data_IF_421984811680
#
_entry.id   IF_421984811680
#
_cell.length_a   1.000
_cell.length_b   1.000
_cell.length_c   1.000
_cell.angle_alpha   90.00
_cell.angle_beta   90.00
_cell.angle_gamma   90.00
#
_symmetry.space_group_name_H-M   'P 1'
#
loop_
_entity.id
_entity.type
_entity.pdbx_description
1 polymer ?
#
# COMPACT_ATOMS: atom_id res chain seq x y z
N UNK A 1 -20.24 -5.99 32.02
CA UNK A 1 -19.95 -4.95 32.25
C UNK A 1 -18.56 -4.24 31.16
N UNK A 2 -18.61 -4.00 29.67
CA UNK A 2 -17.70 -4.67 29.03
C UNK A 2 -16.62 -3.04 28.94
N UNK A 3 -15.93 -4.13 28.94
CA UNK A 3 -14.12 -2.96 29.27
C UNK A 3 -14.24 -2.39 28.04
N UNK A 4 -14.27 -1.02 27.85
CA UNK A 4 -13.46 0.00 27.01
C UNK A 4 -12.21 -0.50 26.78
N UNK A 5 -11.80 -1.10 25.48
CA UNK A 5 -10.63 -1.22 25.00
C UNK A 5 -10.29 0.46 24.04
N UNK A 6 -9.30 1.05 24.93
CA UNK A 6 -8.64 2.41 24.77
C UNK A 6 -8.32 2.62 23.49
N UNK A 7 -8.08 3.31 22.22
CA UNK A 7 -7.58 3.16 20.81
C UNK A 7 -5.97 2.97 20.86
N UNK A 8 -5.29 2.75 21.91
CA UNK A 8 -4.24 1.90 22.10
C UNK A 8 -3.91 0.70 22.61
N UNK A 9 -5.11 -0.26 22.70
CA UNK A 9 -4.95 -1.51 23.08
C UNK A 9 -5.27 -2.43 21.91
N UNK A 10 -4.00 -2.58 21.05
CA UNK A 10 -3.71 -3.53 20.11
C UNK A 10 -3.22 -4.70 20.29
N UNK A 11 -3.05 -5.82 19.70
CA UNK A 11 -2.65 -7.77 19.67
C UNK A 11 -1.24 -6.92 18.84
N UNK A 12 -0.89 -6.23 17.57
CA UNK A 12 -0.48 -6.14 16.31
C UNK A 12 -0.21 -4.57 15.80
N UNK A 13 0.93 -4.23 15.61
CA UNK A 13 1.40 -2.74 15.17
C UNK A 13 2.01 -3.74 13.86
N UNK A 14 1.72 -3.57 12.52
CA UNK A 14 2.34 -3.27 11.43
C UNK A 14 2.75 -2.29 10.91
N UNK A 15 3.75 -2.12 10.62
CA UNK A 15 4.72 -0.55 9.53
C UNK A 15 4.44 -1.37 7.92
N UNK A 16 3.44 -0.51 7.28
CA UNK A 16 3.40 -0.46 5.79
C UNK A 16 4.05 0.40 4.98
N UNK A 17 4.21 0.33 4.01
CA UNK A 17 4.59 1.68 3.49
C UNK A 17 4.04 1.85 1.91
N UNK A 18 3.61 3.08 0.81
CA UNK A 18 2.74 3.29 0.21
C UNK A 18 4.21 3.73 -0.96
N UNK A 19 4.30 3.07 -1.99
CA UNK A 19 5.44 3.21 -3.13
C UNK A 19 4.95 3.42 -4.58
N UNK A 20 5.81 3.69 -5.32
CA UNK A 20 5.13 4.07 -6.55
C UNK A 20 5.41 5.71 -6.86
N UNK A 21 5.29 5.89 -8.35
CA UNK A 21 5.47 7.32 -9.35
C UNK A 21 4.44 8.26 -8.41
N UNK A 22 5.42 9.47 -8.73
CA UNK A 22 4.07 10.63 -7.98
C UNK A 22 2.95 10.62 -8.98
N UNK A 23 2.21 11.09 -8.82
CA UNK A 23 0.70 11.08 -9.30
C UNK A 23 0.00 9.56 -9.70
N UNK A 24 0.50 8.78 -8.89
CA UNK A 24 -0.08 7.43 -9.68
C UNK A 24 -1.47 7.38 -8.00
N UNK A 25 -1.70 8.09 -7.02
CA UNK A 25 -2.60 8.31 -6.24
C UNK A 25 -2.32 7.72 -4.40
N UNK A 26 -1.36 7.48 -4.62
CA UNK A 26 -1.05 6.99 -2.85
C UNK A 26 -1.69 7.15 -2.01
N UNK A 27 -1.61 9.03 -1.95
CA UNK A 27 -2.30 9.80 -0.74
C UNK A 27 -3.22 9.66 -0.69
N UNK A 28 -4.58 9.40 -1.83
CA UNK A 28 -5.78 9.97 -2.13
C UNK A 28 -6.22 7.94 -1.41
N UNK A 29 -5.48 7.20 -1.68
CA UNK A 29 -5.30 6.12 -1.29
C UNK A 29 -5.30 5.64 0.11
N UNK A 30 -4.71 6.37 0.96
CA UNK A 30 -4.40 7.02 1.84
C UNK A 30 -5.38 7.43 2.94
N UNK A 31 -5.82 8.54 2.24
CA UNK A 31 -7.12 9.61 2.69
C UNK A 31 -8.24 8.49 2.68
N UNK A 32 -8.83 8.01 1.57
CA UNK A 32 -9.80 6.95 1.62
C UNK A 32 -9.86 5.98 2.39
N UNK A 33 -8.26 5.19 2.53
CA UNK A 33 -8.90 4.35 3.68
C UNK A 33 -8.50 4.89 5.56
N UNK A 34 -8.23 6.06 5.73
CA UNK A 34 -7.75 6.57 7.20
C UNK A 34 -8.84 7.59 7.05
N UNK A 35 -9.76 8.12 6.38
CA UNK A 35 -10.82 9.19 6.37
C UNK A 35 -12.09 9.28 5.43
N UNK A 36 -12.03 7.80 5.08
CA UNK A 36 -12.99 8.33 3.51
C UNK A 36 -13.08 9.23 2.91
N UNK A 37 -11.92 10.38 2.77
CA UNK A 37 -11.85 11.40 1.75
C UNK A 37 -11.20 10.78 0.58
N UNK A 38 -11.89 11.71 -0.55
CA UNK A 38 -10.41 12.18 -1.51
C UNK A 38 -10.71 13.30 -2.09
N UNK A 39 -9.06 13.88 -2.71
CA UNK A 39 -9.19 14.93 -3.61
C UNK A 39 -8.56 15.21 -4.88
N UNK A 40 -9.17 15.75 -5.47
CA UNK A 40 -9.08 15.70 -7.36
C UNK A 40 -7.73 16.99 -7.40
N UNK A 41 -7.97 17.83 -6.30
CA UNK A 41 -6.27 18.30 -6.34
C UNK A 41 -5.39 17.98 -4.93
N UNK A 42 -5.29 16.96 -5.59
CA UNK A 42 -3.90 16.04 -4.66
C UNK A 42 -2.47 16.71 -5.32
N UNK A 43 -1.77 17.38 -4.07
CA UNK A 43 -0.38 17.97 -5.00
C UNK A 43 0.31 16.84 -4.77
N UNK A 44 1.98 17.19 -5.03
CA UNK A 44 2.76 15.71 -5.59
C UNK A 44 3.18 16.33 -3.65
N UNK A 45 3.06 14.92 -3.08
CA UNK A 45 3.93 14.86 -2.02
C UNK A 45 5.39 15.31 -1.65
N UNK A 46 5.89 16.41 -1.03
CA UNK A 46 6.98 17.56 -0.95
C UNK A 46 8.17 16.51 0.39
N UNK A 47 7.16 15.62 1.21
CA UNK A 47 7.68 14.54 2.27
C UNK A 47 7.30 13.20 2.14
N UNK A 48 6.80 12.90 3.67
CA UNK A 48 6.38 11.46 4.13
C UNK A 48 4.83 11.91 4.48
N UNK A 49 4.05 11.55 4.39
CA UNK A 49 2.53 11.53 5.45
C UNK A 49 2.39 10.49 6.42
N UNK A 50 1.98 10.41 7.52
CA UNK A 50 2.35 9.32 8.38
C UNK A 50 0.54 9.06 8.80
N UNK A 51 0.29 7.56 8.11
CA UNK A 51 -1.22 7.34 9.48
C UNK A 51 -1.68 6.89 10.24
N UNK A 52 -2.27 6.52 10.56
CA UNK A 52 -2.53 4.79 11.92
C UNK A 52 -4.16 4.37 11.29
N UNK A 53 -4.09 3.31 11.19
CA UNK A 53 -5.58 2.71 11.84
C UNK A 53 -5.62 1.78 12.36
N UNK A 54 -6.27 1.10 13.04
CA UNK A 54 -6.53 0.10 13.76
C UNK A 54 -7.74 -0.76 12.83
N UNK A 55 -7.48 -2.28 12.68
CA UNK A 55 -8.41 -2.78 12.24
C UNK A 55 -8.69 -4.11 12.50
N UNK A 56 -9.93 -5.08 12.66
CA UNK A 56 -9.81 -5.99 13.43
C UNK A 56 -9.47 -7.69 12.04
N UNK A 57 -8.14 -8.32 12.63
CA UNK A 57 -8.22 -9.36 11.64
C UNK A 57 -8.09 -10.89 12.75
N UNK A 58 -8.80 -11.38 12.06
CA UNK A 58 -9.55 -12.52 13.13
C UNK A 58 -10.21 -11.99 14.35
N UNK A 59 -9.73 -13.12 15.51
CA UNK A 59 -9.91 -12.41 16.46
C UNK A 59 -9.02 -11.09 17.28
N UNK A 60 -7.88 -10.81 16.31
CA UNK A 60 -6.93 -9.56 16.76
C UNK A 60 -6.96 -8.29 16.36
N UNK A 61 -7.07 -7.42 17.16
CA UNK A 61 -6.38 -6.21 16.26
C UNK A 61 -5.29 -5.68 15.92
N UNK A 62 -5.30 -5.33 14.81
CA UNK A 62 -4.08 -4.98 14.23
C UNK A 62 -4.07 -3.13 13.75
N UNK A 63 -3.19 -2.63 14.89
CA UNK A 63 -2.75 -1.10 14.43
C UNK A 63 -1.84 -1.20 13.30
N UNK A 64 -2.55 -0.13 12.17
CA UNK A 64 -1.54 -0.45 11.06
C UNK A 64 -0.67 1.17 11.10
N UNK A 65 0.13 1.20 10.65
CA UNK A 65 1.21 2.21 10.68
C UNK A 65 1.86 2.47 9.14
N UNK A 66 0.72 3.32 8.51
CA UNK A 66 0.84 3.76 6.93
C UNK A 66 2.02 4.90 6.64
N UNK A 67 2.56 4.79 6.11
CA UNK A 67 3.84 5.65 5.43
C UNK A 67 3.77 5.71 4.23
N UNK A 68 3.15 7.45 3.26
CA UNK A 68 2.67 7.47 2.18
C UNK A 68 3.95 8.33 2.02
N UNK A 69 4.76 7.61 1.04
CA UNK A 69 6.13 8.25 0.45
C UNK A 69 5.86 9.08 -0.67
N UNK A 70 7.20 10.39 -1.16
CA UNK A 70 7.37 10.90 -2.00
C UNK A 70 7.39 9.98 -3.22
N UNK A 71 6.49 9.79 -4.36
CA UNK A 71 6.62 9.09 -5.32
C UNK A 71 7.52 9.92 -6.67
N UNK A 72 8.52 10.91 -6.08
CA UNK A 72 9.26 11.65 -7.02
C UNK A 72 11.21 11.30 -6.74
N UNK A 73 11.42 11.04 -7.51
CA UNK A 73 12.81 10.34 -7.78
C UNK A 73 13.75 11.11 -7.31
N UNK A 74 13.83 12.36 -6.59
CA UNK A 74 14.37 13.52 -6.59
C UNK A 74 14.58 12.98 -4.79
N UNK A 75 13.61 12.80 -4.28
CA UNK A 75 13.64 12.07 -2.74
C UNK A 75 14.05 10.50 -2.41
N UNK A 76 14.65 9.92 -3.31
CA UNK A 76 14.55 8.16 -3.03
C UNK A 76 15.67 8.18 -1.93
N UNK A 77 16.71 8.79 -2.08
CA UNK A 77 17.59 8.20 -0.80
C UNK A 77 17.12 9.05 0.56
N UNK A 78 15.59 9.94 0.49
CA UNK A 78 14.57 10.15 2.04
C UNK A 78 14.19 8.88 1.89
N UNK A 79 13.12 8.34 0.59
CA UNK A 79 12.25 7.08 1.18
C UNK A 79 13.13 5.67 0.88
N UNK A 80 14.29 5.84 1.46
CA UNK A 80 15.13 4.27 1.94
C UNK A 80 14.60 4.56 2.87
N UNK A 81 15.47 4.73 4.25
CA UNK A 81 15.27 5.54 5.26
C UNK A 81 13.59 4.72 5.99
N UNK A 82 12.33 5.30 5.08
CA UNK A 82 11.12 4.88 5.70
C UNK A 82 10.73 3.25 5.56
N UNK A 83 11.98 2.49 4.49
CA UNK A 83 11.35 0.93 4.31
C UNK A 83 11.65 -0.15 5.58
N UNK A 84 13.13 0.41 6.48
CA UNK A 84 13.47 -0.54 7.50
C UNK A 84 12.13 -0.49 8.63
N UNK A 85 11.98 -1.50 8.90
CA UNK A 85 11.08 -2.27 9.66
C UNK A 85 9.55 -2.14 9.17
N UNK A 86 9.51 -1.83 7.94
CA UNK A 86 8.25 -2.60 6.88
C UNK A 86 8.21 -3.20 6.96
N UNK A 87 6.95 -4.16 7.24
CA UNK A 87 6.40 -5.57 7.20
C UNK A 87 5.28 -5.75 5.91
N UNK A 88 5.01 -5.09 5.62
CA UNK A 88 4.06 -4.51 4.48
C UNK A 88 4.82 -3.31 3.26
N UNK A 89 3.86 -3.57 2.20
CA UNK A 89 4.26 -2.55 1.35
C UNK A 89 2.85 -3.05 0.25
N UNK A 90 2.32 -1.33 0.15
CA UNK A 90 1.34 -1.18 -1.34
C UNK A 90 2.28 -0.57 -2.14
N UNK A 91 2.72 -1.84 -3.22
CA UNK A 91 3.58 -0.80 -4.82
C UNK A 91 2.35 -0.34 -5.27
N UNK A 92 1.75 0.78 -5.87
CA UNK A 92 0.98 1.65 -6.53
C UNK A 92 1.25 1.97 -7.75
N UNK A 93 0.73 1.97 -9.18
CA UNK A 93 0.83 2.14 -10.30
C UNK A 93 -0.55 2.92 -10.68
N UNK A 94 -0.75 3.43 -12.04
CA UNK A 94 -1.70 4.21 -12.30
C UNK A 94 -2.03 3.46 -13.76
N UNK A 95 -3.21 2.88 -13.76
CA UNK A 95 -3.51 1.81 -14.77
C UNK A 95 -3.70 2.36 -16.23
N UNK A 96 -3.80 4.28 -15.92
CA UNK A 96 -4.23 5.11 -17.34
C UNK A 96 -2.32 5.57 -18.17
N UNK A 97 -1.63 4.84 -17.01
CA UNK A 97 -0.47 5.46 -17.92
C UNK A 97 1.02 4.16 -17.21
N UNK A 98 1.22 3.52 -18.71
CA UNK A 98 2.24 2.79 -18.73
C UNK A 98 3.54 2.63 -18.42
N UNK A 99 4.08 4.04 -18.00
CA UNK A 99 5.30 4.27 -17.89
C UNK A 99 5.36 4.26 -16.18
N UNK A 100 4.37 4.34 -15.42
CA UNK A 100 4.23 4.02 -14.10
C UNK A 100 4.05 2.34 -13.45
N UNK A 101 3.71 1.51 -14.75
CA UNK A 101 3.87 0.36 -14.17
C UNK A 101 5.42 -0.37 -14.85
N UNK A 102 5.80 0.33 -15.83
CA UNK A 102 7.35 0.04 -16.32
C UNK A 102 8.33 0.48 -14.97
N UNK A 103 7.97 1.35 -14.24
CA UNK A 103 8.56 1.90 -13.02
C UNK A 103 8.46 0.91 -11.98
N UNK A 104 7.54 -0.02 -12.14
CA UNK A 104 7.16 -1.01 -10.78
C UNK A 104 8.03 -1.70 -10.33
N UNK A 105 8.73 -2.53 -11.57
CA UNK A 105 10.14 -3.41 -11.60
C UNK A 105 11.00 -2.43 -10.31
N UNK A 106 11.55 -1.12 -10.83
CA UNK A 106 12.44 -0.56 -10.01
C UNK A 106 12.37 -0.10 -8.54
N UNK A 107 11.16 -0.02 -8.42
CA UNK A 107 10.40 0.31 -7.11
C UNK A 107 10.33 -0.87 -6.52
N UNK A 108 9.99 -2.02 -7.03
CA UNK A 108 9.94 -3.37 -6.10
C UNK A 108 11.52 -3.68 -5.52
N UNK A 109 12.18 -3.83 -6.85
CA UNK A 109 14.04 -3.86 -6.62
C UNK A 109 14.64 -2.91 -5.27
N UNK A 110 14.16 -1.66 -5.50
CA UNK A 110 14.57 -0.89 -4.66
C UNK A 110 13.58 -1.25 -2.99
N UNK A 111 12.57 -1.66 -2.76
CA UNK A 111 11.68 -2.26 -1.45
C UNK A 111 12.54 -3.10 -1.07
N UNK A 112 12.73 -4.41 -1.70
CA UNK A 112 13.64 -5.73 -1.68
C UNK A 112 15.25 -5.13 -1.00
N UNK A 113 15.47 -4.43 -1.56
CA UNK A 113 17.18 -4.08 -1.41
C UNK A 113 17.14 -4.04 0.05
N UNK A 114 16.59 -3.06 0.67
CA UNK A 114 16.11 -2.32 2.13
C UNK A 114 15.23 -2.65 3.29
N UNK A 115 14.69 -4.03 2.97
CA UNK A 115 13.48 -4.96 3.74
C UNK A 115 13.67 -6.02 3.56
N UNK A 116 13.14 -6.63 4.57
CA UNK A 116 13.39 -8.08 5.04
C UNK A 116 12.80 -9.02 3.96
N UNK A 117 12.94 -10.08 3.78
CA UNK A 117 12.50 -11.02 2.71
C UNK A 117 11.37 -11.40 2.55
N UNK A 118 10.82 -11.46 4.16
CA UNK A 118 9.39 -11.76 4.64
C UNK A 118 8.67 -10.46 4.39
N UNK A 119 8.58 -9.55 4.12
CA UNK A 119 7.81 -8.63 3.75
C UNK A 119 6.63 -8.79 2.76
N UNK A 120 5.39 -8.22 3.00
CA UNK A 120 4.48 -8.89 2.22
C UNK A 120 3.91 -7.56 1.33
N UNK A 121 4.05 -7.86 -0.27
CA UNK A 121 3.99 -7.09 -1.10
C UNK A 121 2.44 -6.92 -2.20
N UNK A 122 1.76 -5.94 -1.65
CA UNK A 122 0.24 -6.02 -2.67
C UNK A 122 0.79 -4.75 -3.92
N UNK A 123 1.15 -5.25 -5.43
CA UNK A 123 0.61 -4.58 -6.43
C UNK A 123 -0.80 -3.77 -6.46
N UNK A 124 -0.77 -2.86 -6.23
CA UNK A 124 -1.83 -1.92 -6.90
C UNK A 124 -1.91 -1.03 -8.13
N UNK A 125 -2.41 -1.51 -8.85
CA UNK A 125 -3.43 -0.68 -10.18
C UNK A 125 -4.41 0.17 -9.64
N UNK A 126 -4.24 1.44 -9.12
CA UNK A 126 -5.10 2.69 -9.34
C UNK A 126 -5.42 3.22 -10.11
N UNK A 127 -6.70 4.07 -10.19
CA UNK A 127 -7.40 4.87 -10.92
C UNK A 127 -8.60 3.89 -12.20
N UNK A 128 -8.74 2.43 -11.57
CA UNK A 128 -9.84 2.00 -12.04
C UNK A 128 -11.10 2.18 -12.70
N UNK A 129 -11.52 3.69 -12.26
CA UNK A 129 -12.54 4.27 -12.81
C UNK A 129 -12.92 4.18 -13.97
N UNK A 130 -11.22 5.37 -14.70
CA UNK A 130 -10.93 5.70 -15.80
C UNK A 130 -10.63 4.27 -16.97
N UNK A 131 -11.75 3.62 -17.14
CA UNK A 131 -11.53 2.39 -18.40
C UNK A 131 -11.32 2.88 -19.25
N UNK A 132 -12.10 3.93 -19.57
CA UNK A 132 -11.34 4.39 -21.62
C UNK A 132 -10.54 4.69 -21.68
N UNK A 133 -9.76 5.30 -20.59
CA UNK A 133 -8.09 5.57 -20.54
C UNK A 133 -7.06 4.91 -20.02
N UNK A 134 -7.51 2.98 -19.78
CA UNK A 134 -6.59 2.32 -19.25
C UNK A 134 -5.52 1.88 -20.42
N UNK A 135 -4.07 2.34 -19.91
CA UNK A 135 -2.45 1.71 -20.72
C UNK A 135 -2.35 0.75 -20.38
N UNK A 136 -2.90 -0.25 -19.19
CA UNK A 136 -2.26 -1.58 -18.39
C UNK A 136 -3.61 -2.05 -18.47
N UNK A 137 -3.27 -3.50 -19.36
CA UNK A 137 -4.08 -4.57 -19.27
C UNK A 137 -4.06 -4.79 -17.56
N UNK A 138 -5.30 -5.48 -17.39
CA UNK A 138 -5.75 -6.08 -15.64
C UNK A 138 -4.51 -7.61 -15.96
N UNK A 139 -4.74 -8.22 -16.91
CA UNK A 139 -4.38 -9.50 -17.29
C UNK A 139 -2.63 -9.36 -17.06
N UNK A 140 -1.64 -8.12 -17.93
CA UNK A 140 -0.54 -7.90 -17.90
C UNK A 140 0.06 -8.01 -16.31
N UNK A 141 -0.71 -6.85 -15.41
CA UNK A 141 -0.14 -6.76 -14.21
C UNK A 141 -0.57 -7.72 -13.32
N UNK A 142 -1.50 -8.57 -13.89
CA UNK A 142 -2.09 -9.76 -12.87
C UNK A 142 -0.11 -11.18 -12.81
N UNK A 143 -0.18 -11.28 -14.11
CA UNK A 143 0.94 -11.60 -14.77
C UNK A 143 2.17 -11.38 -13.91
N UNK A 144 2.67 -10.27 -14.21
CA UNK A 144 3.60 -9.27 -13.54
C UNK A 144 3.46 -9.85 -11.91
N UNK A 145 2.31 -9.86 -11.11
CA UNK A 145 2.70 -9.97 -10.14
C UNK A 145 2.51 -11.25 -9.70
N UNK A 146 2.55 -12.63 -10.45
CA UNK A 146 2.52 -13.86 -9.93
C UNK A 146 3.80 -14.07 -10.54
N UNK A 147 4.46 -13.65 -11.55
CA UNK A 147 5.66 -13.56 -11.68
C UNK A 147 6.96 -13.16 -10.64
N UNK A 148 6.55 -12.23 -10.15
CA UNK A 148 6.79 -11.40 -8.82
C UNK A 148 6.76 -12.01 -7.45
N UNK A 149 5.85 -12.79 -7.59
CA UNK A 149 5.29 -13.51 -5.70
C UNK A 149 4.84 -12.39 -5.18
N UNK A 150 3.71 -11.46 -5.80
CA UNK A 150 3.02 -10.24 -5.35
C UNK A 150 1.96 -10.39 -5.31
N UNK A 151 1.01 -10.29 -4.25
CA UNK A 151 -0.72 -9.82 -4.44
C UNK A 151 -0.33 -8.95 -5.51
N UNK A 152 -2.16 -9.07 -6.20
CA UNK A 152 -2.46 -8.41 -6.84
C UNK A 152 -3.90 -7.66 -6.54
N UNK A 153 -4.63 -6.20 -7.00
CA UNK A 153 -5.78 -5.38 -6.84
C UNK A 153 -5.75 -4.45 -7.60
N UNK A 154 -7.07 -4.33 -8.46
CA UNK A 154 -7.39 -2.97 -9.13
C UNK A 154 -7.92 -1.87 -7.90
N UNK A 155 -7.49 -1.01 -7.58
CA UNK A 155 -8.30 0.10 -6.94
C UNK A 155 -8.37 1.51 -7.50
N UNK A 156 -10.12 2.07 -6.78
CA UNK A 156 -10.36 3.63 -7.20
C UNK A 156 -10.62 4.07 -6.01
N UNK A 157 -9.29 5.23 -5.83
CA UNK A 157 -9.58 5.70 -4.87
C UNK A 157 -11.01 7.23 -4.99
N UNK A 158 -11.23 7.67 -6.62
CA UNK A 158 -12.14 8.28 -6.71
C UNK A 158 -13.77 7.36 -5.97
N UNK A 159 -13.71 6.32 -6.68
CA UNK A 159 -14.70 5.16 -6.85
C UNK A 159 -15.04 4.78 -5.20
N UNK A 160 -13.76 4.79 -4.21
CA UNK A 160 -13.76 4.03 -2.92
C UNK A 160 -13.33 2.47 -3.14
N UNK A 161 -13.23 2.20 -4.93
CA UNK A 161 -12.91 0.72 -5.07
C UNK A 161 -11.92 0.34 -4.65
N UNK A 162 -12.73 -1.26 -4.06
CA UNK A 162 -11.26 -2.48 -3.34
C UNK A 162 -9.95 -1.22 -2.62
N UNK A 163 -10.27 0.09 -1.85
CA UNK A 163 -9.24 0.45 -1.13
C UNK A 163 -9.42 -0.15 0.06
N UNK A 164 -10.82 -0.95 0.99
CA UNK A 164 -10.77 -0.91 1.96
C UNK A 164 -9.88 -2.55 1.87
N UNK A 165 -10.51 -3.62 0.87
CA UNK A 165 -9.89 -4.58 0.76
C UNK A 165 -8.40 -4.54 0.18
N UNK A 166 -7.81 -3.68 -0.01
CA UNK A 166 -6.56 -3.63 -0.64
C UNK A 166 -5.52 -3.47 0.52
N UNK A 167 -6.06 -3.08 1.48
CA UNK A 167 -5.26 -2.64 3.04
C UNK A 167 -5.31 -3.99 4.40
N UNK A 168 -6.65 -4.37 3.83
CA UNK A 168 -7.00 -5.47 4.64
C UNK A 168 -6.28 -6.82 4.04
N UNK A 169 -6.41 -6.76 3.31
CA UNK A 169 -5.56 -8.13 2.43
C UNK A 169 -4.55 -7.85 2.84
N UNK A 170 -3.60 -6.92 2.85
CA UNK A 170 -1.79 -6.97 2.65
C UNK A 170 -2.01 -6.90 4.81
N UNK A 171 -2.99 -6.63 5.47
CA UNK A 171 -2.40 -6.54 6.80
C UNK A 171 -2.86 -8.15 7.37
N UNK A 172 -3.61 -8.69 6.95
CA UNK A 172 -4.35 -9.81 7.25
C UNK A 172 -2.98 -11.38 6.44
N UNK A 173 -2.22 -11.15 5.51
CA UNK A 173 -1.16 -11.66 4.92
C UNK A 173 -0.12 -11.32 6.01
N UNK A 174 0.33 -10.38 6.23
CA UNK A 174 1.00 -9.90 6.99
C UNK A 174 0.79 -10.80 8.37
N UNK A 175 -0.38 -10.62 9.16
CA UNK A 175 -0.40 -11.15 10.68
C UNK A 175 -0.42 -12.86 10.24
N UNK A 176 -0.69 -13.41 9.19
CA UNK A 176 -0.39 -15.01 8.87
C UNK A 176 1.12 -15.04 8.52
N UNK A 177 1.86 -14.46 8.44
CA UNK A 177 3.44 -14.74 7.95
C UNK A 177 3.51 -14.62 9.31
N UNK A 178 3.46 -13.86 10.30
CA UNK A 178 3.92 -13.75 11.87
C UNK A 178 3.43 -14.76 12.52
N UNK A 179 2.49 -15.12 12.45
CA UNK A 179 1.90 -16.22 13.01
C UNK A 179 3.13 -17.50 12.69
N UNK A 180 3.01 -17.78 11.69
CA UNK A 180 3.71 -18.99 11.31
C UNK A 180 5.59 -18.98 11.43
N UNK A 181 6.17 -17.66 11.90
CA UNK A 181 7.52 -17.30 12.59
C UNK A 181 7.74 -17.13 13.82
N UNK A 182 6.42 -17.10 14.68
CA UNK A 182 6.41 -17.27 15.79
C UNK A 182 5.42 -18.27 16.62
N UNK A 183 5.65 -20.02 15.61
CA UNK A 183 5.16 -21.05 16.15
C UNK A 183 6.70 -21.54 16.04
#
# INVERSE_FOLDING_TARGET
MGTYRADDDYDYLFKVVLIGDSGVGKSNLLSRFTRNEFSLESKSTIGVEFATRSIQVDDKVVKAQIWDTAGQERYRAITSAYYRGAVGALLVYDVTRHVTFENVERWLKELRDHTDSNIVIMLVGNKADLRHLRAVSTEDAKAFAERESTFFMETSALESLNVENAFKEVLSQIYHVVQQEGS
#
